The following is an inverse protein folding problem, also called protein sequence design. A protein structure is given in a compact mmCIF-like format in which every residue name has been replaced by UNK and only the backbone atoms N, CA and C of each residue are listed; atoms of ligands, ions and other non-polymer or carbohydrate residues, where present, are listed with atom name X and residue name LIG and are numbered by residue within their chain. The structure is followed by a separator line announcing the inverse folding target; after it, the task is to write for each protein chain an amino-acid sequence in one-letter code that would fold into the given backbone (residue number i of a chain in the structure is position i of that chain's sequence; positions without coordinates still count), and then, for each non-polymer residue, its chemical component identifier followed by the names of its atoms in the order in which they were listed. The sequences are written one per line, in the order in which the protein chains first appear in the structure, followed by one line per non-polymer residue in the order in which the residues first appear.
data_IF_191192286341
#
_entry.id   IF_191192286341
#
_cell.length_a   1.000
_cell.length_b   1.000
_cell.length_c   1.000
_cell.angle_alpha   90.00
_cell.angle_beta   90.00
_cell.angle_gamma   90.00
#
_symmetry.space_group_name_H-M   'P 1'
#
loop_
_entity.id
_entity.type
_entity.pdbx_description
1 polymer ?
#
# COMPACT_ATOMS: atom_id res chain seq x y z
N UNK A 1 17.57 13.41 9.49
CA UNK A 1 17.23 13.52 8.04
C UNK A 1 17.73 13.88 7.33
N UNK A 2 17.81 13.44 6.05
CA UNK A 2 18.75 13.34 4.67
C UNK A 2 18.32 14.43 4.05
N UNK A 3 18.46 15.42 4.27
CA UNK A 3 18.05 16.84 3.55
C UNK A 3 18.74 17.45 2.74
N UNK A 4 19.58 16.47 2.03
CA UNK A 4 20.12 17.01 0.43
C UNK A 4 19.10 15.39 -0.59
N UNK A 5 17.73 15.17 0.06
CA UNK A 5 16.79 14.52 -1.44
C UNK A 5 15.82 15.91 -1.84
N UNK A 6 15.61 16.51 -0.85
CA UNK A 6 14.40 17.85 -1.39
C UNK A 6 14.98 18.38 -2.57
N UNK A 7 16.07 19.38 -2.40
CA UNK A 7 16.99 19.91 -3.53
C UNK A 7 17.13 19.25 -4.62
N UNK A 8 17.67 17.87 -4.69
CA UNK A 8 17.67 16.85 -6.02
C UNK A 8 15.97 17.04 -6.67
N UNK A 9 15.33 16.05 -5.98
CA UNK A 9 14.24 16.28 -6.49
C UNK A 9 13.66 17.65 -6.95
N UNK A 10 13.27 18.60 -6.48
CA UNK A 10 13.19 19.95 -7.21
C UNK A 10 13.87 19.88 -8.52
N UNK A 11 14.88 20.07 -8.14
CA UNK A 11 15.74 20.30 -9.66
C UNK A 11 15.18 19.01 -10.83
N UNK A 12 15.03 17.95 -10.83
CA UNK A 12 14.85 17.22 -11.54
C UNK A 12 13.50 17.37 -12.13
N UNK A 13 12.26 18.01 -11.07
CA UNK A 13 10.79 18.21 -11.30
C UNK A 13 10.92 19.83 -12.28
N UNK A 14 12.18 20.75 -12.18
CA UNK A 14 12.81 21.69 -12.37
C UNK A 14 12.50 21.62 -14.02
N UNK A 15 13.36 20.92 -14.38
CA UNK A 15 13.45 20.00 -16.02
C UNK A 15 12.31 19.52 -16.66
N UNK A 16 11.37 19.31 -16.22
CA UNK A 16 10.50 18.45 -17.13
C UNK A 16 9.21 19.59 -17.39
N UNK A 17 8.48 19.50 -18.58
CA UNK A 17 7.88 20.27 -19.14
C UNK A 17 6.81 20.16 -18.10
N UNK A 18 5.77 21.25 -17.94
CA UNK A 18 4.38 21.85 -17.03
C UNK A 18 3.74 20.17 -17.32
N UNK A 19 3.32 19.63 -18.45
CA UNK A 19 2.15 18.30 -17.89
C UNK A 19 3.02 17.36 -17.39
N UNK A 20 3.98 17.27 -17.21
CA UNK A 20 4.87 15.75 -16.58
C UNK A 20 4.52 16.54 -14.85
N UNK A 21 4.85 18.16 -14.85
CA UNK A 21 4.79 18.37 -13.43
C UNK A 21 4.10 18.29 -12.83
N UNK A 22 2.50 18.37 -13.31
CA UNK A 22 1.87 18.55 -13.00
C UNK A 22 1.19 17.19 -12.35
N UNK A 23 1.33 16.05 -13.25
CA UNK A 23 1.79 14.32 -13.34
C UNK A 23 2.01 14.45 -12.11
N UNK A 24 3.50 14.81 -11.68
CA UNK A 24 4.16 14.55 -10.04
C UNK A 24 3.99 14.58 -9.04
N UNK A 25 2.79 16.30 -9.16
CA UNK A 25 1.91 16.78 -8.23
C UNK A 25 1.44 15.85 -8.27
N UNK A 26 0.14 15.31 -8.66
CA UNK A 26 -0.94 14.85 -8.53
C UNK A 26 -0.71 13.34 -7.98
N UNK A 27 0.73 12.73 -8.31
CA UNK A 27 0.90 11.50 -7.40
C UNK A 27 1.59 11.91 -6.57
N UNK A 28 2.52 13.27 -5.90
CA UNK A 28 2.76 13.40 -4.70
C UNK A 28 1.67 13.50 -3.59
N UNK A 29 0.62 14.25 -4.24
CA UNK A 29 -1.35 14.62 -3.44
C UNK A 29 -1.81 13.28 -3.08
N UNK A 30 -1.60 12.63 -4.06
CA UNK A 30 -2.18 10.90 -3.65
C UNK A 30 -1.23 10.11 -2.73
N UNK A 31 -0.12 10.02 -2.94
CA UNK A 31 0.92 9.59 -1.93
C UNK A 31 0.87 9.86 -0.78
N UNK A 32 0.55 11.57 -0.28
CA UNK A 32 0.69 12.47 0.81
C UNK A 32 -0.64 11.42 1.86
N UNK A 33 -1.60 11.60 0.64
CA UNK A 33 -2.92 11.17 1.03
C UNK A 33 -2.81 9.43 1.83
N UNK A 34 -2.09 8.72 0.99
CA UNK A 34 -1.89 7.14 1.53
C UNK A 34 -1.71 7.26 2.86
N UNK A 35 -0.23 8.64 2.59
CA UNK A 35 0.47 8.53 4.07
C UNK A 35 -0.30 8.91 5.31
N UNK A 36 -1.09 10.22 5.12
CA UNK A 36 -1.61 10.33 6.22
C UNK A 36 -2.92 9.48 6.52
N UNK A 37 -3.41 8.78 5.88
CA UNK A 37 -4.03 7.00 5.83
C UNK A 37 -3.79 6.12 6.38
N UNK A 38 -2.37 6.23 6.78
CA UNK A 38 -1.76 5.04 7.56
C UNK A 38 -2.16 4.61 8.85
N UNK A 39 -3.18 3.60 8.99
CA UNK A 39 -3.39 2.85 9.99
C UNK A 39 -2.31 2.38 10.92
N UNK A 40 -1.80 3.21 12.57
CA UNK A 40 -0.80 2.73 13.37
C UNK A 40 -1.18 1.52 13.20
N UNK A 41 0.22 0.23 13.26
CA UNK A 41 -0.40 -1.13 13.81
C UNK A 41 -1.16 -1.28 14.94
N UNK A 42 -0.43 -0.66 15.83
CA UNK A 42 -1.37 -0.65 17.31
C UNK A 42 -2.69 -0.45 17.12
N UNK A 43 -3.62 0.20 15.78
CA UNK A 43 -5.00 0.15 16.27
C UNK A 43 -5.42 -1.32 15.15
N UNK A 44 -4.76 -1.64 14.67
CA UNK A 44 -5.26 -3.25 14.31
C UNK A 44 -5.24 -4.31 15.49
N UNK A 45 -4.77 -4.30 16.50
CA UNK A 45 -4.98 -5.22 17.95
C UNK A 45 -6.24 -5.13 18.60
N UNK A 46 -7.33 -3.76 18.43
CA UNK A 46 -8.01 -4.20 18.69
C UNK A 46 -9.00 -4.97 17.39
N UNK A 47 -8.66 -5.44 16.38
CA UNK A 47 -9.50 -6.42 16.10
C UNK A 47 -8.67 -7.91 16.49
N UNK A 48 -8.05 -8.18 16.96
CA UNK A 48 -7.21 -9.82 17.61
C UNK A 48 -8.53 -10.16 18.19
N UNK A 49 -8.62 -11.31 17.84
CA UNK A 49 -10.08 -12.60 17.62
C UNK A 49 -10.73 -11.99 17.59
N UNK A 50 -11.56 -10.86 16.99
CA UNK A 50 -13.00 -10.77 16.30
C UNK A 50 -13.15 -11.54 15.37
N UNK A 51 -12.31 -12.36 14.90
CA UNK A 51 -13.04 -13.09 14.22
C UNK A 51 -13.60 -14.97 14.65
N UNK A 52 -14.56 -15.07 14.52
CA UNK A 52 -15.22 -16.23 15.16
C UNK A 52 -14.44 -17.62 14.78
N UNK A 53 -14.95 -18.44 15.36
CA UNK A 53 -14.03 -19.89 15.36
C UNK A 53 -14.69 -20.49 14.26
N UNK A 54 -15.90 -20.23 13.98
CA UNK A 54 -16.80 -20.61 13.05
C UNK A 54 -15.93 -20.16 11.46
N UNK A 55 -16.08 -18.66 11.89
CA UNK A 55 -15.43 -17.76 10.41
C UNK A 55 -13.94 -18.27 10.18
N UNK A 56 -13.17 -18.58 10.91
CA UNK A 56 -11.96 -18.96 10.93
C UNK A 56 -11.75 -20.60 9.78
N UNK A 57 -12.56 -21.24 10.67
CA UNK A 57 -12.88 -22.53 9.70
C UNK A 57 -13.03 -22.43 8.91
N UNK A 58 -14.36 -21.50 8.30
CA UNK A 58 -14.74 -21.11 6.61
C UNK A 58 -13.78 -20.57 5.93
N UNK A 59 -12.89 -19.62 6.28
CA UNK A 59 -11.60 -19.06 6.07
C UNK A 59 -10.38 -19.70 5.50
N UNK A 60 -10.18 -20.97 6.25
CA UNK A 60 -9.38 -22.15 6.28
C UNK A 60 -9.80 -23.07 5.11
N UNK A 61 -10.80 -23.51 5.14
CA UNK A 61 -11.62 -24.59 4.14
C UNK A 61 -11.46 -23.86 2.67
N UNK A 62 -11.75 -22.43 2.75
CA UNK A 62 -11.78 -21.54 1.48
C UNK A 62 -10.33 -21.59 1.07
N UNK A 63 -9.43 -21.48 1.86
CA UNK A 63 -7.92 -21.64 1.21
C UNK A 63 -7.20 -22.35 0.97
N UNK A 64 -8.00 -23.49 1.57
CA UNK A 64 -6.87 -24.87 1.34
C UNK A 64 -7.70 -25.49 0.12
N UNK A 65 -8.80 -25.07 -0.51
CA UNK A 65 -9.88 -25.44 -1.41
C UNK A 65 -9.24 -24.62 -2.73
N UNK A 66 -9.16 -23.18 -2.66
CA UNK A 66 -9.22 -22.32 -4.19
C UNK A 66 -7.88 -21.74 -4.16
N UNK A 67 -7.00 -21.62 -2.50
CA UNK A 67 -5.99 -20.65 -2.98
C UNK A 67 -4.48 -21.38 -2.57
N UNK A 68 -4.61 -22.35 -1.85
CA UNK A 68 -3.76 -23.82 -1.58
C UNK A 68 -2.69 -24.59 -2.67
N UNK A 69 -3.66 -24.18 -3.75
CA UNK A 69 -3.03 -24.71 -4.83
C UNK A 69 -1.96 -23.98 -5.99
N UNK A 70 -0.82 -23.48 -5.52
CA UNK A 70 0.13 -22.51 -6.64
C UNK A 70 0.07 -23.14 -7.78
N UNK A 71 -0.68 -23.04 -8.68
CA UNK A 71 -0.27 -23.76 -10.44
C UNK A 71 0.63 -22.36 -10.76
N UNK A 72 1.96 -23.34 -10.39
CA UNK A 72 3.24 -22.55 -11.00
C UNK A 72 3.55 -22.57 -13.26
N UNK A 73 2.44 -23.28 -13.50
CA UNK A 73 1.88 -23.08 -14.99
C UNK A 73 0.89 -22.20 -15.53
N UNK A 74 0.45 -21.51 -14.40
CA UNK A 74 -0.98 -20.47 -14.67
C UNK A 74 -0.20 -18.58 -15.06
N UNK A 75 0.74 -18.94 -14.90
CA UNK A 75 1.14 -17.46 -15.24
C UNK A 75 1.95 -17.34 -16.48
#
# INVERSE_FOLDING_TARGET
MNNLLIPEVVDNINYLPYNLQKQVLNYVKQLKKTYENRMLGKSLLNFAGSISKEDLKIMTEVIEKDCGQVDLNEW
#
